data_IF_746323617139
#
_entry.id   IF_746323617139
#
_cell.length_a   1.000
_cell.length_b   1.000
_cell.length_c   1.000
_cell.angle_alpha   90.00
_cell.angle_beta   90.00
_cell.angle_gamma   90.00
#
_symmetry.space_group_name_H-M   'P 1'
#
loop_
_entity.id
_entity.type
_entity.pdbx_description
1 polymer ?
#
# COMPACT_ATOMS: atom_id res chain seq x y z
N UNK A 1 -8.98 -6.57 -6.36
CA UNK A 1 -8.35 -6.15 -5.96
C UNK A 1 -7.96 -6.93 -4.29
N UNK A 2 -9.13 -6.52 -3.48
CA UNK A 2 -8.56 -7.28 -2.08
C UNK A 2 -7.98 -9.00 -2.13
N UNK A 3 -9.58 -9.69 -2.68
CA UNK A 3 -8.92 -11.28 -2.61
C UNK A 3 -7.68 -11.26 -3.42
N UNK A 4 -7.02 -10.66 -4.51
CA UNK A 4 -6.16 -11.14 -5.09
C UNK A 4 -4.59 -10.40 -4.13
N UNK A 5 -4.42 -9.70 -2.84
CA UNK A 5 -3.54 -9.25 -2.00
C UNK A 5 -3.98 -10.42 -0.44
N UNK A 6 -4.86 -10.82 -0.66
CA UNK A 6 -5.29 -11.53 0.39
C UNK A 6 -4.61 -12.99 0.29
N UNK A 7 -4.73 -13.26 -0.55
CA UNK A 7 -3.90 -15.06 -1.83
C UNK A 7 -2.49 -14.74 -2.03
N UNK A 8 -1.88 -13.45 -2.03
CA UNK A 8 -0.74 -12.98 -2.33
C UNK A 8 0.33 -12.64 -0.82
N UNK A 9 -0.22 -11.76 0.05
CA UNK A 9 0.76 -11.56 0.91
C UNK A 9 -1.26 -11.32 2.86
N UNK A 10 -1.84 -12.17 2.54
CA UNK A 10 -2.32 -12.09 3.39
C UNK A 10 -3.37 -11.76 4.15
N UNK A 11 -3.90 -11.74 5.09
CA UNK A 11 -5.47 -11.15 5.83
C UNK A 11 -5.00 -9.07 6.27
N UNK A 12 -3.59 -9.85 6.56
CA UNK A 12 -3.39 -8.05 7.24
C UNK A 12 -3.41 -7.35 5.74
N UNK A 13 -2.84 -7.77 4.91
CA UNK A 13 -2.62 -6.63 3.36
C UNK A 13 -4.51 -6.63 2.81
N UNK A 14 -5.11 -7.66 2.81
CA UNK A 14 -6.74 -7.49 2.41
C UNK A 14 -7.33 -6.42 3.53
N UNK A 15 -6.74 -6.04 4.40
CA UNK A 15 -7.46 -5.60 5.47
C UNK A 15 -6.82 -4.08 4.90
N UNK A 16 -5.26 -4.08 4.60
CA UNK A 16 -4.72 -2.20 4.22
C UNK A 16 -5.45 -1.84 2.95
N UNK A 17 -5.63 -2.83 2.15
CA UNK A 17 -6.45 -2.77 0.55
C UNK A 17 -7.78 -2.12 1.08
N UNK A 18 -8.72 -3.05 1.76
CA UNK A 18 -9.91 -2.37 1.96
C UNK A 18 -9.97 -1.02 2.90
N UNK A 19 -9.45 -0.99 3.65
CA UNK A 19 -9.44 0.51 4.23
C UNK A 19 -8.71 1.47 2.84
N UNK A 20 -7.74 1.61 2.11
CA UNK A 20 -7.60 2.38 1.07
C UNK A 20 -8.42 2.15 0.34
N UNK A 21 -9.20 0.94 -0.45
CA UNK A 21 -10.07 1.19 -1.05
C UNK A 21 -11.41 1.93 -0.30
N UNK A 22 -11.96 2.02 0.75
CA UNK A 22 -13.41 2.26 1.37
C UNK A 22 -12.97 3.78 1.68
N UNK A 23 -12.01 4.22 1.81
CA UNK A 23 -11.76 6.02 1.75
C UNK A 23 -11.29 6.78 0.56
N UNK A 24 -10.72 5.85 -0.02
CA UNK A 24 -10.06 6.31 -1.43
C UNK A 24 -8.37 6.72 -1.36
N UNK A 25 -8.25 7.39 -0.40
CA UNK A 25 -7.04 8.06 -0.18
C UNK A 25 -6.65 8.42 1.29
N UNK A 26 -5.89 7.66 2.33
CA UNK A 26 -5.25 8.12 3.34
C UNK A 26 -3.97 8.29 3.81
N UNK A 27 -3.67 8.54 5.25
CA UNK A 27 -2.15 8.58 5.15
C UNK A 27 -1.76 7.20 5.77
N UNK A 28 -0.20 6.99 5.98
CA UNK A 28 0.13 5.57 6.11
C UNK A 28 -0.05 5.43 7.40
N UNK A 29 -0.35 6.32 8.02
CA UNK A 29 -0.46 6.33 9.99
C UNK A 29 -1.49 5.83 10.30
N UNK A 30 -2.57 6.59 9.80
CA UNK A 30 -4.28 6.17 9.83
C UNK A 30 -4.61 5.40 9.41
N UNK A 31 -4.32 4.65 8.32
CA UNK A 31 -4.49 3.26 7.60
C UNK A 31 -4.08 2.11 8.74
N UNK A 32 -2.71 2.32 9.21
CA UNK A 32 -2.04 1.55 10.00
C UNK A 32 -2.41 1.18 11.23
N UNK A 33 -2.89 2.64 12.08
CA UNK A 33 -3.97 2.65 13.12
C UNK A 33 -5.32 2.46 12.84
N UNK A 34 -6.24 1.67 11.52
CA UNK A 34 -7.13 1.83 11.66
C UNK A 34 -6.69 0.27 11.68
N UNK A 35 -6.44 0.05 10.73
CA UNK A 35 -6.23 -1.94 10.56
C UNK A 35 -5.72 -2.67 11.49
N UNK A 36 -4.66 -2.26 12.52
CA UNK A 36 -3.87 -2.57 13.92
C UNK A 36 -5.15 -2.51 14.90
N UNK A 37 -6.22 -1.46 14.73
CA UNK A 37 -7.19 -1.45 15.95
C UNK A 37 -8.47 -2.57 15.75
N UNK A 38 -8.88 -2.44 14.27
CA UNK A 38 -9.80 -3.44 13.76
C UNK A 38 -9.67 -5.10 13.91
N UNK A 39 -8.07 -5.28 13.79
CA UNK A 39 -7.32 -7.10 13.65
C UNK A 39 -7.12 -7.03 14.91
N UNK A 40 -7.20 -6.14 15.94
CA UNK A 40 -6.00 -6.34 17.16
C UNK A 40 -4.68 -7.07 16.82
N UNK A 41 -3.55 -6.28 15.61
CA UNK A 41 -2.77 -6.48 15.61
C UNK A 41 -1.34 -5.76 15.77
N UNK A 42 0.16 -5.79 16.18
CA UNK A 42 0.57 -4.78 16.30
C UNK A 42 1.14 -3.71 15.28
N UNK A 43 1.03 -2.24 15.84
CA UNK A 43 1.13 -1.46 14.27
C UNK A 43 2.77 -1.86 13.14
N UNK A 44 3.43 -2.61 14.35
CA UNK A 44 5.04 -3.51 13.12
C UNK A 44 4.68 -4.24 12.24
N UNK A 45 3.75 -5.72 12.68
CA UNK A 45 3.43 -6.24 11.17
C UNK A 45 2.48 -5.79 10.10
N UNK A 46 1.72 -4.41 10.16
CA UNK A 46 0.83 -4.13 9.74
C UNK A 46 1.75 -2.79 9.30
N UNK A 47 2.75 -2.41 9.58
CA UNK A 47 3.49 -1.78 8.69
C UNK A 47 4.43 -2.13 7.59
N UNK A 48 4.97 -3.06 8.42
CA UNK A 48 5.99 -4.34 7.45
C UNK A 48 5.44 -4.71 6.02
N UNK A 49 3.99 -4.85 6.51
CA UNK A 49 2.88 -5.19 5.55
C UNK A 49 2.61 -4.41 4.33
N UNK A 50 1.99 -3.13 4.95
CA UNK A 50 2.28 -1.63 4.22
C UNK A 50 3.25 -1.26 3.40
N UNK A 51 4.22 -2.18 4.03
CA UNK A 51 5.84 -1.37 3.24
C UNK A 51 5.75 -2.71 2.01
N UNK A 52 5.37 -3.90 1.73
CA UNK A 52 5.82 -4.97 1.07
C UNK A 52 5.02 -4.46 -0.21
N UNK A 53 3.56 -3.76 0.57
CA UNK A 53 2.17 -3.66 -0.48
C UNK A 53 3.17 -2.58 -1.86
N UNK A 54 3.96 -1.74 -1.11
CA UNK A 54 4.04 -0.50 -1.66
C UNK A 54 5.34 -0.80 -2.39
N UNK A 55 6.59 -1.72 -1.94
CA UNK A 55 7.84 -2.05 -2.92
C UNK A 55 6.62 -2.71 -3.81
N UNK A 56 6.07 -3.70 -3.93
CA UNK A 56 5.64 -4.57 -4.97
C UNK A 56 4.52 -3.62 -5.79
N UNK A 57 4.10 -2.51 -5.67
CA UNK A 57 3.42 -1.46 -6.05
C UNK A 57 2.23 -1.92 -6.47
N UNK A 58 1.50 -2.23 -5.44
CA UNK A 58 0.14 -2.34 -5.43
C UNK A 58 -0.64 -1.26 -4.57
N UNK A 59 0.06 -0.55 -4.08
CA UNK A 59 -0.57 0.67 -3.40
C UNK A 59 0.81 2.15 -4.18
N UNK A 60 0.27 3.46 -3.84
CA UNK A 60 1.00 4.08 -4.58
C UNK A 60 0.59 5.79 -3.82
N UNK A 61 1.32 6.30 -3.30
CA UNK A 61 1.72 7.88 -2.93
C UNK A 61 0.39 8.66 -3.96
N UNK A 62 -0.15 8.94 -3.47
CA UNK A 62 -0.66 10.68 -4.35
C UNK A 62 0.05 11.68 -4.46
N UNK A 63 0.15 12.06 -6.69
CA UNK A 63 0.74 12.68 -6.50
C UNK A 63 0.46 14.51 -5.90
N UNK A 64 1.29 15.32 -4.84
CA UNK A 64 1.41 16.45 -4.41
C UNK A 64 0.63 17.20 -5.08
N UNK A 65 -0.24 18.41 -4.68
CA UNK A 65 -0.47 19.67 -5.56
C UNK A 65 0.48 20.90 -5.52
N UNK A 66 1.26 21.32 -6.07
CA UNK A 66 2.08 21.94 -6.44
C UNK A 66 1.74 23.80 -6.38
N UNK A 67 0.50 23.85 -7.73
CA UNK A 67 -0.32 24.90 -7.85
C UNK A 67 -1.23 24.82 -8.60
N UNK A 68 -2.12 25.81 -8.17
CA UNK A 68 -3.25 25.60 -9.19
C UNK A 68 -2.97 26.74 -10.46
N UNK A 69 -3.20 25.75 -11.36
CA UNK A 69 -3.45 26.96 -12.62
C UNK A 69 -4.54 27.10 -13.47
N UNK A 70 -5.38 28.59 -13.20
CA UNK A 70 -6.66 28.53 -13.56
C UNK A 70 -7.64 28.17 -12.68
N UNK A 71 -7.51 27.69 -11.69
CA UNK A 71 -8.69 26.69 -10.99
C UNK A 71 -8.05 25.52 -11.16
N UNK A 72 -7.18 24.36 -11.74
CA UNK A 72 -6.81 23.38 -12.07
C UNK A 72 -5.72 22.80 -11.20
N UNK A 73 -5.87 21.71 -10.06
CA UNK A 73 -5.03 21.66 -9.33
C UNK A 73 -3.42 21.14 -10.21
N UNK A 74 -2.27 21.27 -10.29
CA UNK A 74 -1.51 20.88 -11.03
C UNK A 74 -0.28 20.01 -9.88
N UNK A 75 -0.44 18.80 -10.18
CA UNK A 75 0.48 17.84 -9.37
C UNK A 75 2.12 17.69 -9.98
N UNK A 76 2.41 17.39 -8.77
CA UNK A 76 4.38 17.24 -8.83
C UNK A 76 4.21 15.20 -9.46
N UNK A 77 5.05 15.19 -10.39
CA UNK A 77 5.71 13.82 -10.40
C UNK A 77 6.71 13.47 -10.55
N UNK A 78 6.98 14.26 -9.70
CA UNK A 78 9.21 13.92 -9.59
C UNK A 78 9.72 13.33 -8.47
N UNK A 79 8.75 12.60 -7.54
CA UNK A 79 8.75 11.78 -6.68
C UNK A 79 8.35 10.38 -7.23
N UNK A 80 9.29 9.42 -6.49
CA UNK A 80 9.13 8.02 -6.94
C UNK A 80 7.97 7.85 -5.57
N UNK A 81 6.77 7.24 -6.41
CA UNK A 81 5.55 7.25 -6.02
C UNK A 81 5.62 5.60 -4.85
N UNK A 82 6.37 5.14 -4.65
CA UNK A 82 6.36 3.92 -3.94
C UNK A 82 7.03 3.93 -2.73
N UNK A 83 7.80 4.94 -2.85
CA UNK A 83 8.94 5.16 -1.69
C UNK A 83 7.89 5.51 -0.55
N UNK A 84 8.46 4.75 0.96
CA UNK A 84 8.04 5.18 2.19
C UNK A 84 8.51 6.80 2.94
N UNK A 85 7.45 6.94 3.59
CA UNK A 85 7.98 8.42 4.60
C UNK A 85 9.16 7.31 5.61
N UNK A 86 9.95 8.21 5.67
CA UNK A 86 11.07 7.68 6.78
C UNK A 86 10.59 8.08 8.25
N UNK A 87 9.16 9.32 8.25
CA UNK A 87 8.84 9.68 9.77
C UNK A 87 7.22 9.44 9.25
N UNK A 88 6.65 8.05 10.08
CA UNK A 88 5.36 7.71 10.37
C UNK A 88 5.24 7.33 12.41
N UNK A 89 3.90 7.64 12.21
CA UNK A 89 3.22 7.28 13.64
C UNK A 89 3.92 8.06 14.88
N UNK A 90 4.15 9.52 14.94
CA UNK A 90 4.96 9.60 15.88
C UNK A 90 3.74 10.27 16.96
N UNK A 91 2.41 10.23 16.50
CA UNK A 91 1.57 10.73 17.41
C UNK A 91 1.39 9.58 18.78
N UNK A 92 2.02 8.36 18.89
CA UNK A 92 1.79 7.59 19.23
C UNK A 92 2.84 6.75 20.05
N UNK A 93 3.85 7.56 19.96
CA UNK A 93 5.17 6.84 21.13
C UNK A 93 5.49 7.66 22.34
N UNK A 94 4.92 8.71 22.61
CA UNK A 94 4.71 9.50 24.08
C UNK A 94 3.43 9.08 24.93
N UNK A 95 3.57 7.74 25.51
CA UNK A 95 2.69 7.23 26.25
C UNK A 95 3.97 6.62 27.70
N UNK A 96 4.03 7.20 28.04
CA UNK A 96 4.97 6.72 29.80
C UNK A 96 4.59 8.54 30.18
N UNK A 97 4.20 8.49 30.87
CA UNK A 97 4.21 10.06 32.38
C UNK A 97 2.73 10.87 31.52
N UNK A 98 2.05 11.02 32.75
CA UNK A 98 1.50 12.70 33.08
C UNK A 98 0.42 12.96 32.07
N UNK A 99 -0.84 12.44 33.57
CA UNK A 99 -1.97 13.86 33.89
C UNK A 99 -2.97 14.45 32.67
N UNK A 100 -4.04 14.01 32.48
CA UNK A 100 -4.84 15.18 32.37
C UNK A 100 -4.97 16.21 32.12
N UNK A 101 -4.34 16.78 30.72
CA UNK A 101 -5.21 17.56 29.68
C UNK A 101 -5.33 17.40 28.36
N UNK A 102 -6.34 17.93 27.78
CA UNK A 102 -6.99 17.57 26.19
C UNK A 102 -5.21 18.21 25.60
N UNK A 103 -4.74 17.30 25.31
CA UNK A 103 -2.71 17.80 24.40
C UNK A 103 -3.79 17.37 23.25
N UNK A 104 -3.83 18.38 22.12
CA UNK A 104 -3.99 18.31 20.46
C UNK A 104 -2.86 17.41 20.23
N UNK A 105 -3.21 16.02 19.73
CA UNK A 105 -2.32 15.30 19.25
C UNK A 105 -1.80 15.57 17.92
N UNK A 106 0.08 15.88 18.65
CA UNK A 106 0.84 16.13 17.12
C UNK A 106 0.55 15.75 16.33
N UNK A 107 0.61 16.36 15.05
CA UNK A 107 0.06 15.99 13.59
C UNK A 107 1.28 14.63 13.86
N UNK A 108 0.67 13.72 12.41
CA UNK A 108 2.23 13.01 12.42
C UNK A 108 3.08 13.07 11.15
N UNK A 109 4.27 12.49 11.01
CA UNK A 109 5.29 13.06 10.46
C UNK A 109 4.65 12.52 8.72
N UNK A 110 3.34 12.11 8.64
CA UNK A 110 2.76 11.72 7.20
C UNK A 110 1.73 12.48 6.76
N UNK A 111 1.66 13.62 7.70
CA UNK A 111 0.50 14.35 7.16
C UNK A 111 0.74 14.86 5.49
N UNK A 112 -0.13 15.23 5.04
CA UNK A 112 -0.35 15.59 3.64
C UNK A 112 0.55 14.39 2.62
N UNK A 113 1.02 13.21 3.64
CA UNK A 113 1.37 11.84 2.54
C UNK A 113 0.22 11.14 2.49
N UNK A 114 -0.69 11.19 1.18
CA UNK A 114 -2.16 10.17 1.06
C UNK A 114 -1.49 8.99 0.06
N UNK A 115 -1.66 7.98 0.17
CA UNK A 115 -1.67 6.13 -0.43
C UNK A 115 -2.99 6.18 -1.30
N UNK A 116 -2.87 5.66 -2.04
CA UNK A 116 -4.25 5.09 -2.99
C UNK A 116 -3.48 3.68 -3.36
N UNK A 117 -4.29 2.66 -4.30
CA UNK A 117 -4.66 1.92 -4.62
C UNK A 117 -3.95 1.96 -6.39
N UNK A 118 -2.96 1.59 -6.61
CA UNK A 118 -2.38 1.38 -7.85
C UNK A 118 -3.40 0.34 -8.70
N UNK A 119 -4.43 0.68 -9.20
CA UNK A 119 -5.07 -0.19 -10.12
C UNK A 119 -4.47 -0.63 -11.87
N UNK A 120 -3.65 0.12 -12.29
CA UNK A 120 -2.56 -0.34 -13.44
C UNK A 120 -1.32 -1.65 -12.87
N UNK A 121 -1.30 -1.85 -11.88
CA UNK A 121 -0.49 -2.89 -10.98
C UNK A 121 -1.54 -4.06 -10.89
N UNK A 122 -2.92 -4.03 -10.86
CA UNK A 122 -3.62 -5.25 -11.09
C UNK A 122 -4.31 -5.63 -11.78
N UNK A 123 -4.40 -4.38 -13.25
CA UNK A 123 -4.86 -4.97 -14.11
C UNK A 123 -3.61 -5.39 -14.68
N UNK A 124 -2.43 -5.46 -14.87
CA UNK A 124 -1.64 -6.41 -15.16
C UNK A 124 -1.23 -7.55 -14.65
N UNK A 125 -1.22 -7.82 -13.18
CA UNK A 125 -1.35 -8.59 -12.80
C UNK A 125 -2.93 -10.02 -12.79
N UNK A 126 -3.59 -9.11 -13.42
CA UNK A 126 -5.01 -10.21 -13.94
C UNK A 126 -4.58 -10.15 -15.25
N UNK A 127 -3.93 -9.60 -15.82
CA UNK A 127 -3.57 -10.06 -17.69
C UNK A 127 -2.69 -11.15 -17.13
N UNK A 128 -1.80 -11.20 -16.72
CA UNK A 128 -0.61 -12.15 -16.45
C UNK A 128 -0.96 -13.40 -16.14
N UNK A 129 -2.38 -13.85 -15.31
CA UNK A 129 -2.68 -14.61 -14.81
C UNK A 129 -3.22 -15.13 -15.94
N UNK A 130 -4.17 -14.88 -16.65
CA UNK A 130 -4.77 -14.86 -17.58
C UNK A 130 -4.13 -15.56 -18.68
N UNK A 131 -3.48 -15.06 -18.89
CA UNK A 131 -2.36 -15.40 -20.07
C UNK A 131 -1.34 -16.29 -20.23
N UNK A 132 -1.35 -16.74 -18.37
CA UNK A 132 -1.10 -18.08 -17.96
C UNK A 132 -1.19 -19.20 -18.12
N UNK A 133 -2.83 -19.09 -17.78
CA UNK A 133 -3.79 -20.14 -17.66
C UNK A 133 -4.17 -20.57 -19.10
N UNK A 134 -3.40 -19.67 -20.00
CA UNK A 134 -3.69 -19.91 -21.78
C UNK A 134 -2.71 -21.09 -21.98
N UNK A 135 -1.34 -20.37 -21.38
CA UNK A 135 -0.35 -21.07 -22.14
C UNK A 135 0.28 -22.22 -21.21
N UNK A 136 -0.03 -22.42 -20.10
CA UNK A 136 0.27 -23.23 -19.26
C UNK A 136 -1.06 -24.14 -19.43
N UNK A 137 -0.87 -25.69 -20.28
CA UNK A 137 -1.91 -26.75 -20.24
C UNK A 137 -2.21 -27.01 -18.75
N UNK A 138 -3.48 -27.39 -17.98
CA UNK A 138 -4.06 -27.87 -17.23
C UNK A 138 -3.73 -29.21 -16.40
N UNK A 139 -2.07 -29.37 -16.88
CA UNK A 139 -1.70 -31.10 -16.13
C UNK A 139 -1.00 -30.71 -15.01
N UNK A 140 -1.10 -30.14 -13.99
CA UNK A 140 -0.30 -29.81 -13.01
C UNK A 140 -1.40 -28.93 -11.85
N UNK A 141 -1.99 -29.37 -11.07
CA UNK A 141 -2.60 -28.68 -10.24
C UNK A 141 -0.97 -28.05 -9.46
N UNK A 142 -1.50 -26.73 -9.27
CA UNK A 142 -0.76 -25.30 -9.22
C UNK A 142 -1.61 -24.29 -8.48
N UNK A 143 -1.71 -25.39 -6.90
CA UNK A 143 -2.05 -23.91 -5.72
C UNK A 143 -0.93 -23.53 -5.04
N UNK A 144 0.60 -23.81 -5.07
CA UNK A 144 1.58 -23.11 -4.49
C UNK A 144 2.35 -22.20 -5.35
N UNK A 145 2.07 -22.19 -7.13
CA UNK A 145 3.78 -21.93 -7.77
C UNK A 145 3.45 -20.36 -7.92
N UNK A 146 2.41 -20.05 -7.96
CA UNK A 146 2.10 -18.76 -7.91
C UNK A 146 2.61 -17.40 -7.51
N UNK A 147 2.62 -17.74 -6.54
CA UNK A 147 3.81 -17.10 -5.00
C UNK A 147 4.83 -16.71 -5.53
N UNK A 148 5.87 -17.56 -6.01
CA UNK A 148 7.45 -17.91 -6.71
C UNK A 148 7.49 -17.08 -7.73
N UNK A 149 6.84 -17.47 -9.09
CA UNK A 149 6.76 -17.23 -10.25
C UNK A 149 6.17 -15.84 -10.88
N UNK A 150 5.01 -15.62 -9.89
CA UNK A 150 4.76 -14.05 -9.92
C UNK A 150 5.76 -12.90 -9.16
N UNK A 151 6.04 -13.38 -8.48
CA UNK A 151 7.53 -12.38 -7.65
C UNK A 151 8.93 -12.16 -8.49
N UNK A 152 9.54 -13.59 -8.57
CA UNK A 152 10.56 -13.80 -10.14
C UNK A 152 9.98 -13.08 -11.52
N UNK A 153 8.56 -12.92 -12.23
CA UNK A 153 8.36 -12.26 -13.21
C UNK A 153 7.82 -10.39 -13.00
N UNK A 154 7.36 -10.29 -11.80
CA UNK A 154 7.42 -8.53 -11.38
C UNK A 154 8.48 -8.10 -11.13
N UNK A 155 9.42 -8.84 -10.37
CA UNK A 155 10.98 -8.78 -10.20
C UNK A 155 11.47 -8.17 -11.17
N UNK A 156 11.48 -8.32 -11.87
CA UNK A 156 12.12 -8.95 -13.80
C UNK A 156 11.46 -7.28 -14.68
N UNK A 157 10.50 -7.34 -14.48
CA UNK A 157 9.58 -5.79 -15.26
C UNK A 157 10.05 -4.66 -14.49
N UNK A 158 10.86 -4.51 -13.61
CA UNK A 158 11.11 -3.56 -12.26
C UNK A 158 12.64 -2.16 -13.11
N UNK A 159 12.88 -3.38 -13.89
CA UNK A 159 14.29 -3.31 -14.64
C UNK A 159 14.21 -2.67 -16.00
N UNK A 160 13.17 -2.11 -16.67
CA UNK A 160 13.04 -1.46 -17.94
C UNK A 160 13.31 0.44 -17.63
N UNK A 161 14.92 0.84 -17.77
CA UNK A 161 14.25 2.52 -17.83
C UNK A 161 14.26 2.64 -19.06
N UNK A 162 13.55 4.02 -19.05
CA UNK A 162 13.11 4.48 -20.30
C UNK A 162 14.12 4.86 -21.54
#
# INVERSE_FOLDING_TARGET
CCLIVKTLYGGLAEAICEELFSYGSLTCSDTIRKVALRLEQPLADVKEKFCRLAEAQFIARCPPVVSSLKGCPQFDYSCDPFIMPDVILQSSCNSVEESRKRKASLPDGDEGIYWRINWPRFDRYIRDEMTLELLVPKVVNFVPVCSEVAMLLTSSCSSVPP
#
